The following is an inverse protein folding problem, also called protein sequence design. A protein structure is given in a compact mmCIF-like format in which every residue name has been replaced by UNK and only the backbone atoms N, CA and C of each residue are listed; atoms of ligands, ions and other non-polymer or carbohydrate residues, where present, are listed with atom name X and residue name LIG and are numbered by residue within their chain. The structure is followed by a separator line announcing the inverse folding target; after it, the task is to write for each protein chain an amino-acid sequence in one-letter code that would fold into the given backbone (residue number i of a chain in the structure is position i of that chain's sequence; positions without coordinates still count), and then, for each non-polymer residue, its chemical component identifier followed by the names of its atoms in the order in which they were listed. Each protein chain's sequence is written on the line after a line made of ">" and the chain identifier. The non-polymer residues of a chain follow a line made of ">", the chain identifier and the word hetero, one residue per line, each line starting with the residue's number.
data_IF_356000887249
#
_entry.id   IF_356000887249
#
_cell.length_a   1.000
_cell.length_b   1.000
_cell.length_c   1.000
_cell.angle_alpha   90.00
_cell.angle_beta   90.00
_cell.angle_gamma   90.00
#
_symmetry.space_group_name_H-M   'P 1'
#
loop_
_entity.id
_entity.type
_entity.pdbx_description
1 polymer ?
#
# COMPACT_ATOMS: atom_id res chain seq x y z
N UNK A 1 4.95 -14.81 16.42
CA UNK A 1 4.52 -13.85 15.40
C UNK A 1 4.42 -12.40 17.28
N UNK A 2 4.39 -10.70 15.81
CA UNK A 2 4.54 -9.84 16.45
C UNK A 2 3.78 -9.34 15.55
N UNK A 3 2.44 -8.93 16.62
CA UNK A 3 1.14 -8.23 15.57
C UNK A 3 1.54 -6.99 15.20
N UNK A 4 0.83 -6.52 13.93
CA UNK A 4 1.27 -4.66 13.89
C UNK A 4 -0.47 -3.80 13.80
N UNK A 5 -0.64 -3.36 14.96
CA UNK A 5 -1.70 -3.02 14.94
C UNK A 5 -2.08 -1.43 14.22
N UNK A 6 -0.76 -0.92 14.21
CA UNK A 6 -0.54 0.38 13.49
C UNK A 6 0.89 0.33 12.39
N UNK A 7 1.74 0.91 13.21
CA UNK A 7 2.82 0.52 12.85
C UNK A 7 4.26 -0.03 13.69
N UNK A 8 5.16 -0.90 13.50
CA UNK A 8 6.31 -1.22 13.55
C UNK A 8 7.46 -1.20 12.76
N UNK A 9 8.10 -0.10 13.83
CA UNK A 9 9.91 -0.33 13.43
C UNK A 9 10.68 -1.15 13.42
N UNK A 10 11.23 -1.95 12.34
CA UNK A 10 12.46 -2.66 12.58
C UNK A 10 13.44 -2.52 11.92
N UNK A 11 14.73 -2.81 12.99
CA UNK A 11 15.81 -2.20 12.97
C UNK A 11 16.47 -3.09 11.67
N UNK A 12 17.20 -2.80 10.49
CA UNK A 12 18.00 -3.57 9.91
C UNK A 12 19.43 -3.63 9.83
N UNK A 13 19.69 -3.50 10.22
CA UNK A 13 21.14 -3.27 11.02
C UNK A 13 21.94 -1.58 10.07
N UNK A 14 22.75 -1.23 10.55
CA UNK A 14 23.71 -0.34 10.22
C UNK A 14 22.77 0.99 10.16
N UNK A 15 22.06 1.12 11.16
CA UNK A 15 21.70 3.02 11.27
C UNK A 15 19.99 2.23 10.37
N UNK A 16 20.27 1.55 9.23
CA UNK A 16 18.34 1.33 8.81
C UNK A 16 17.25 0.75 9.43
N UNK A 17 16.20 1.22 8.90
CA UNK A 17 14.80 1.09 9.90
C UNK A 17 13.69 0.60 8.64
N UNK A 18 12.78 -0.72 9.09
CA UNK A 18 11.51 -0.64 8.00
C UNK A 18 10.57 -0.16 9.03
N UNK A 19 9.47 0.57 8.58
CA UNK A 19 8.52 0.57 9.02
C UNK A 19 7.40 -0.56 8.75
N UNK A 20 6.96 -1.36 9.02
CA UNK A 20 6.16 -1.98 9.21
C UNK A 20 4.77 -1.36 9.01
N UNK A 21 3.47 -1.08 8.56
CA UNK A 21 2.35 -0.63 9.06
C UNK A 21 1.25 -1.43 8.35
N UNK A 22 0.06 -1.39 9.19
CA UNK A 22 -0.92 -1.88 8.75
C UNK A 22 -1.50 -0.84 7.89
N UNK A 23 -1.79 -1.33 6.57
CA UNK A 23 -2.37 -0.37 5.40
C UNK A 23 -4.01 -0.32 6.26
N UNK A 24 -4.50 -1.52 6.37
CA UNK A 24 -6.11 -1.72 6.32
C UNK A 24 -6.95 -2.41 5.93
N UNK A 25 -7.89 -3.11 5.70
CA UNK A 25 -8.34 -3.73 4.54
C UNK A 25 -8.39 -3.73 2.87
N UNK A 26 -8.15 -4.12 2.24
CA UNK A 26 -7.80 -3.87 1.07
C UNK A 26 -8.27 -5.27 0.10
N UNK A 27 -6.54 -5.85 -0.55
CA UNK A 27 -6.80 -6.58 -1.34
C UNK A 27 -7.16 -7.94 -0.44
N UNK A 28 -6.69 -8.01 1.03
CA UNK A 28 -7.00 -8.71 1.86
C UNK A 28 -7.24 -8.13 3.24
N UNK A 29 -7.96 -8.99 4.03
CA UNK A 29 -8.23 -7.98 5.28
C UNK A 29 -7.18 -7.57 6.30
N UNK A 30 -6.03 -7.91 5.96
CA UNK A 30 -5.02 -7.83 6.60
C UNK A 30 -3.54 -7.56 5.90
N UNK A 31 -4.11 -6.91 5.04
CA UNK A 31 -2.65 -6.04 4.39
C UNK A 31 -1.68 -5.46 5.13
N UNK A 32 -0.33 -5.34 4.87
CA UNK A 32 0.72 -4.87 5.65
C UNK A 32 1.34 -4.08 4.73
N UNK A 33 2.04 -3.05 4.53
CA UNK A 33 3.45 -2.34 3.44
C UNK A 33 4.41 -2.02 4.55
N UNK A 34 5.26 -1.96 3.60
CA UNK A 34 6.52 -1.59 4.22
C UNK A 34 7.15 -0.56 3.64
N UNK A 35 7.24 0.81 4.37
CA UNK A 35 8.16 1.84 4.36
C UNK A 35 9.61 1.73 4.34
N UNK A 36 10.44 1.98 3.37
CA UNK A 36 11.82 2.02 3.82
C UNK A 36 12.10 3.56 3.84
N UNK A 37 12.61 4.43 4.57
CA UNK A 37 12.72 5.84 4.65
C UNK A 37 14.24 5.99 4.07
N UNK A 38 14.40 7.38 3.54
CA UNK A 38 15.34 7.93 2.76
C UNK A 38 15.50 8.75 2.14
N UNK A 39 16.25 9.56 1.22
CA UNK A 39 16.07 10.55 0.16
C UNK A 39 15.03 10.41 -0.20
N UNK A 40 14.67 8.82 -0.66
CA UNK A 40 13.48 9.17 -1.83
C UNK A 40 12.73 7.54 -1.00
N UNK A 41 12.08 7.59 -0.59
CA UNK A 41 11.23 6.43 0.37
C UNK A 41 10.77 5.49 -0.40
N UNK A 42 10.82 4.57 -0.24
CA UNK A 42 10.53 3.29 -0.90
C UNK A 42 9.05 2.32 -0.19
N UNK A 43 7.90 2.52 -0.79
CA UNK A 43 7.21 1.55 -0.09
C UNK A 43 6.68 0.13 -1.06
N UNK A 44 6.68 -0.88 -0.13
CA UNK A 44 6.61 -2.00 -0.52
C UNK A 44 4.87 -2.06 -0.85
N UNK A 45 4.11 -2.28 -0.84
CA UNK A 45 2.65 -2.14 -1.11
C UNK A 45 1.98 -3.56 -0.90
N UNK A 46 2.70 -4.38 -1.40
CA UNK A 46 1.97 -5.78 -1.61
C UNK A 46 0.78 -5.50 -2.64
N UNK A 47 0.07 -6.62 -2.96
CA UNK A 47 -1.06 -6.59 -4.31
C UNK A 47 -2.18 -5.94 -3.72
N UNK A 48 -1.94 -4.63 -2.88
CA UNK A 48 -2.53 -3.48 -2.90
C UNK A 48 -2.75 -2.62 -4.25
N UNK A 49 -1.47 -2.33 -4.31
CA UNK A 49 -1.18 -1.92 -5.78
C UNK A 49 -0.65 -2.71 -6.70
N UNK A 50 -1.11 -2.69 -7.92
CA UNK A 50 -1.48 -3.93 -9.34
C UNK A 50 -0.97 -3.31 -10.47
N UNK A 51 -0.03 -3.09 -10.93
CA UNK A 51 0.59 -2.74 -12.14
C UNK A 51 0.64 -3.69 -13.12
N UNK A 52 0.66 -4.71 -13.41
CA UNK A 52 0.77 -5.64 -14.20
C UNK A 52 -0.72 -6.15 -15.10
N UNK A 53 -1.77 -5.54 -14.23
CA UNK A 53 -3.15 -5.55 -14.75
C UNK A 53 -3.74 -4.67 -13.92
N UNK A 54 -5.41 -5.09 -14.28
CA UNK A 54 -6.61 -4.42 -13.11
C UNK A 54 -6.68 -5.32 -11.85
N UNK A 55 -6.79 -4.38 -10.62
CA UNK A 55 -6.70 -5.03 -9.54
C UNK A 55 -7.63 -6.23 -9.49
N UNK A 56 -7.21 -7.30 -9.13
CA UNK A 56 -8.11 -8.48 -8.60
C UNK A 56 -8.77 -8.79 -7.59
N UNK A 57 -10.35 -8.41 -6.98
CA UNK A 57 -10.89 -8.77 -6.31
C UNK A 57 -10.91 -10.38 -5.70
N UNK A 58 -10.24 -11.11 -4.71
CA UNK A 58 -10.72 -12.18 -4.34
C UNK A 58 -11.33 -12.59 -3.56
N UNK A 59 -11.92 -13.89 -2.74
CA UNK A 59 -12.96 -13.87 -1.45
C UNK A 59 -11.85 -13.29 -0.53
N UNK A 60 -11.05 -13.30 -0.44
CA UNK A 60 -10.34 -12.73 0.79
C UNK A 60 -10.43 -10.92 0.70
N UNK A 61 -10.50 -10.39 -0.26
CA UNK A 61 -10.81 -8.72 -0.49
C UNK A 61 -11.90 -8.25 0.37
N UNK A 62 -11.61 -7.08 0.79
CA UNK A 62 -12.59 -5.99 1.33
C UNK A 62 -12.62 -4.79 0.02
N UNK A 63 -13.60 -4.94 -0.88
CA UNK A 63 -13.55 -3.75 -2.10
C UNK A 63 -13.68 -2.79 -1.66
N UNK A 64 -14.65 -2.71 -0.83
CA UNK A 64 -15.11 -1.35 -0.36
C UNK A 64 -13.80 -0.38 0.52
N UNK A 65 -13.47 -1.28 1.37
CA UNK A 65 -11.66 -0.60 2.37
C UNK A 65 -11.00 -0.41 1.54
N UNK A 66 -10.88 -1.13 0.51
CA UNK A 66 -9.36 -1.05 -0.23
C UNK A 66 -9.12 0.49 -0.58
N UNK A 67 -10.01 1.23 -1.40
CA UNK A 67 -9.16 2.81 -1.33
C UNK A 67 -8.72 3.54 -0.15
N UNK A 68 -9.06 3.15 1.02
CA UNK A 68 -8.60 3.85 2.02
C UNK A 68 -7.65 2.97 2.49
N UNK A 69 -6.94 1.96 1.86
CA UNK A 69 -6.41 1.54 2.45
C UNK A 69 -4.63 2.33 1.56
N UNK A 70 -5.31 2.82 0.14
CA UNK A 70 -4.46 3.09 -0.86
C UNK A 70 -4.29 4.46 -0.21
N UNK A 71 -4.86 4.90 0.27
CA UNK A 71 -4.31 6.29 1.20
C UNK A 71 -4.00 6.50 1.99
N UNK A 72 -4.24 5.05 2.86
CA UNK A 72 -2.92 4.95 3.68
C UNK A 72 -1.38 5.18 3.62
N UNK A 73 -1.32 4.40 2.43
CA UNK A 73 0.11 3.96 1.71
C UNK A 73 0.63 5.58 1.16
N UNK A 74 -0.59 6.19 0.43
CA UNK A 74 -0.05 8.02 0.27
C UNK A 74 0.13 8.44 1.40
N UNK A 75 -0.29 8.44 2.53
CA UNK A 75 -0.04 9.09 3.60
C UNK A 75 1.24 8.62 4.26
N UNK A 76 1.94 7.33 4.04
CA UNK A 76 2.88 6.62 4.82
C UNK A 76 3.97 7.24 4.11
N UNK A 77 3.79 7.15 2.26
CA UNK A 77 5.09 7.59 1.20
C UNK A 77 5.22 9.14 1.23
N UNK A 78 4.29 9.37 1.17
CA UNK A 78 4.35 10.86 0.66
C UNK A 78 4.30 10.97 -1.17
N UNK A 79 4.18 12.34 -1.53
CA UNK A 79 4.72 12.09 -2.94
C UNK A 79 5.86 11.88 -3.57
N UNK A 80 6.72 11.89 -3.24
CA UNK A 80 8.38 11.72 -3.31
C UNK A 80 8.63 10.22 -3.55
N UNK A 81 7.66 9.36 -2.78
CA UNK A 81 8.08 7.95 -2.64
C UNK A 81 7.77 7.08 -4.32
N UNK A 82 8.43 6.17 -4.42
CA UNK A 82 8.25 4.49 -5.14
C UNK A 82 7.47 3.89 -4.73
N UNK A 83 6.46 3.14 -5.22
CA UNK A 83 5.75 2.49 -5.04
C UNK A 83 6.13 0.69 -5.70
N UNK A 84 6.66 0.00 -4.50
CA UNK A 84 7.01 -1.23 -5.20
C UNK A 84 5.21 -1.95 -4.98
N UNK A 85 5.16 -2.54 -6.67
CA UNK A 85 3.53 -3.51 -6.45
C UNK A 85 3.72 -4.47 -5.67
N UNK A 86 2.53 -5.66 -5.71
CA UNK A 86 2.96 -6.90 -5.62
C UNK A 86 3.09 -7.55 -6.97
N UNK A 87 2.85 -6.82 -8.06
CA UNK A 87 2.76 -7.26 -9.65
C UNK A 87 3.49 -6.29 -10.39
N UNK A 88 4.11 -6.42 -11.36
CA UNK A 88 4.39 -5.41 -12.29
C UNK A 88 5.75 -4.42 -11.86
N UNK A 89 5.84 -3.44 -12.56
CA UNK A 89 6.75 -2.42 -12.48
C UNK A 89 6.59 -1.36 -10.94
N UNK A 90 7.76 -0.61 -11.10
CA UNK A 90 7.48 0.43 -10.13
C UNK A 90 7.11 1.46 -10.40
N UNK A 91 5.94 1.99 -9.44
CA UNK A 91 5.33 3.50 -9.69
C UNK A 91 5.31 4.02 -8.87
N UNK A 92 4.92 5.37 -9.42
CA UNK A 92 5.06 6.50 -8.47
C UNK A 92 3.67 6.65 -7.53
N UNK A 93 3.49 7.84 -6.99
CA UNK A 93 2.28 8.64 -6.23
C UNK A 93 1.05 8.69 -6.98
N UNK A 94 1.44 9.07 -8.51
CA UNK A 94 0.32 9.29 -9.37
C UNK A 94 -0.33 8.27 -10.02
N UNK A 95 0.00 7.21 -10.44
CA UNK A 95 -0.31 5.79 -10.41
C UNK A 95 -1.25 5.24 -9.21
N UNK A 96 -0.46 5.30 -7.98
CA UNK A 96 -1.56 4.59 -6.57
C UNK A 96 -2.64 5.54 -6.34
N UNK A 97 -2.77 7.00 -6.85
CA UNK A 97 -3.98 8.06 -6.86
C UNK A 97 -4.63 7.11 -7.72
N UNK A 98 -4.32 7.22 -9.12
CA UNK A 98 -5.37 6.59 -10.26
C UNK A 98 -5.86 5.58 -9.69
N UNK A 99 -4.99 4.42 -9.45
CA UNK A 99 -5.42 3.18 -8.68
C UNK A 99 -7.10 3.40 -7.94
N UNK A 100 -6.07 3.96 -7.14
CA UNK A 100 -7.55 4.40 -6.11
C UNK A 100 -8.45 4.82 -6.04
N UNK A 101 -8.82 6.09 -7.68
CA UNK A 101 -9.67 6.44 -7.83
C UNK A 101 -10.84 5.35 -8.70
N UNK A 102 -9.60 5.13 -9.66
CA UNK A 102 -10.59 3.42 -10.45
C UNK A 102 -11.09 2.81 -9.08
N UNK A 103 -10.81 2.00 -8.31
CA UNK A 103 -11.19 1.25 -7.13
C UNK A 103 -12.47 2.00 -6.53
N UNK A 104 -12.28 3.07 -6.27
CA UNK A 104 -13.84 3.72 -5.66
C UNK A 104 -14.64 4.13 -6.56
N UNK A 105 -14.32 4.80 -7.74
CA UNK A 105 -15.35 4.49 -8.98
C UNK A 105 -16.37 2.81 -9.17
N UNK A 106 -15.27 1.98 -9.04
CA UNK A 106 -15.10 0.20 -9.73
C UNK A 106 -16.55 -0.13 -8.47
N UNK A 107 -16.55 0.16 -6.99
CA UNK A 107 -16.91 -0.24 -5.74
C UNK A 107 -18.31 0.53 -5.36
N UNK A 108 -18.16 1.84 -5.73
CA UNK A 108 -18.87 2.55 -5.40
C UNK A 108 -18.83 3.06 -3.94
N UNK A 109 -17.42 3.48 -3.60
CA UNK A 109 -17.15 4.22 -3.04
C UNK A 109 -16.70 6.11 -2.94
N UNK A 110 -17.67 6.93 -1.88
CA UNK A 110 -17.31 8.01 -2.10
C UNK A 110 -15.66 8.28 -1.95
N UNK A 111 -15.04 9.25 -2.51
CA UNK A 111 -13.50 9.86 -2.24
C UNK A 111 -13.66 9.93 -0.48
#
# INVERSE_FOLDING_TARGET
>A
GREVADVLAVPLGRGREALLANAGPGHTAHDLAVLVPGERPVVFCGDLVEESGEPQAGPDAVPSRWPAALDRLLELGGPDAVYVPGHGAVVDAVFVRAQRDALARRFGVSP
#
